data_IF_478188928713
#
_entry.id   IF_478188928713
#
_cell.length_a   1.000
_cell.length_b   1.000
_cell.length_c   1.000
_cell.angle_alpha   90.00
_cell.angle_beta   90.00
_cell.angle_gamma   90.00
#
_symmetry.space_group_name_H-M   'P 1'
#
loop_
_entity.id
_entity.type
_entity.pdbx_description
1 polymer ?
#
# COMPACT_ATOMS: atom_id res chain seq x y z
N UNK A 1 -6.65 -30.33 -3.00
CA UNK A 1 -8.15 -30.54 -2.93
C UNK A 1 -8.92 -30.80 -2.02
N UNK A 2 -8.47 -30.66 -0.04
CA UNK A 2 -9.30 -31.62 0.76
C UNK A 2 -9.14 -30.14 1.59
N UNK A 3 -9.39 -29.03 1.31
CA UNK A 3 -9.60 -27.73 2.27
C UNK A 3 -11.53 -27.63 2.42
N UNK A 4 -11.81 -27.98 3.60
CA UNK A 4 -12.98 -27.93 3.96
C UNK A 4 -13.40 -26.33 3.80
N UNK A 5 -14.47 -26.30 3.45
CA UNK A 5 -14.93 -24.92 2.70
C UNK A 5 -16.32 -24.62 3.56
N UNK A 6 -16.62 -23.25 4.27
CA UNK A 6 -18.14 -22.94 4.60
C UNK A 6 -18.85 -22.34 3.55
N UNK A 7 -20.04 -23.06 4.00
CA UNK A 7 -21.08 -23.12 2.71
C UNK A 7 -21.46 -21.41 2.20
N UNK A 8 -22.00 -21.69 0.55
CA UNK A 8 -21.95 -20.09 0.45
C UNK A 8 -22.14 -19.19 0.93
N UNK A 9 -23.66 -20.04 1.84
CA UNK A 9 -24.35 -18.67 2.03
C UNK A 9 -23.88 -17.89 3.32
N UNK A 10 -22.79 -18.91 4.20
CA UNK A 10 -21.93 -18.04 5.36
C UNK A 10 -20.73 -17.78 4.30
N UNK A 11 -20.02 -17.26 3.30
CA UNK A 11 -18.93 -16.62 2.76
C UNK A 11 -18.68 -15.75 3.53
N UNK A 12 -17.99 -15.36 4.37
CA UNK A 12 -17.15 -13.90 5.03
C UNK A 12 -17.03 -12.93 4.51
N UNK A 13 -17.72 -12.05 4.49
CA UNK A 13 -17.81 -10.48 3.74
C UNK A 13 -18.62 -10.13 2.95
N UNK A 14 -19.43 -10.98 2.33
CA UNK A 14 -20.10 -11.35 0.91
C UNK A 14 -21.82 -10.67 1.61
N UNK A 15 -21.14 -9.12 0.53
CA UNK A 15 -22.41 -8.30 0.34
C UNK A 15 -23.96 -9.21 0.99
N UNK A 16 -25.10 -8.80 1.48
CA UNK A 16 -26.17 -9.10 1.44
C UNK A 16 -27.44 -8.54 0.74
N UNK A 17 -26.92 -7.43 -0.53
CA UNK A 17 -27.85 -6.41 -1.13
C UNK A 17 -26.97 -6.68 -2.62
N UNK A 18 -28.06 -6.50 -3.66
CA UNK A 18 -27.57 -6.34 -5.17
C UNK A 18 -26.53 -5.16 -5.29
N UNK A 19 -25.59 -4.72 -5.89
CA UNK A 19 -24.28 -3.62 -6.16
C UNK A 19 -23.99 -3.93 -7.21
N UNK A 20 -24.10 -2.58 -7.49
CA UNK A 20 -23.60 -2.76 -9.50
C UNK A 20 -22.54 -1.10 -9.60
N UNK A 21 -21.88 -1.27 -10.20
CA UNK A 21 -21.05 -0.27 -10.54
C UNK A 21 -21.67 0.69 -11.73
N UNK A 22 -21.68 2.32 -12.52
CA UNK A 22 -22.30 2.80 -13.51
C UNK A 22 -21.30 3.96 -13.50
N UNK A 23 -21.53 4.48 -14.53
CA UNK A 23 -20.72 5.39 -15.05
C UNK A 23 -21.44 6.59 -14.82
N UNK A 24 -20.53 7.92 -14.88
CA UNK A 24 -20.97 9.31 -14.41
C UNK A 24 -22.33 9.81 -15.72
N UNK A 25 -22.28 9.39 -16.60
CA UNK A 25 -23.42 9.96 -17.65
C UNK A 25 -24.87 9.23 -17.33
N UNK A 26 -24.67 7.83 -16.86
CA UNK A 26 -26.09 7.32 -16.13
C UNK A 26 -26.22 8.00 -14.99
N UNK A 27 -25.50 7.58 -14.14
CA UNK A 27 -25.41 8.20 -12.59
C UNK A 27 -26.36 9.45 -12.80
N UNK A 28 -25.98 10.52 -14.05
CA UNK A 28 -26.54 12.17 -13.92
C UNK A 28 -27.77 12.06 -14.45
N UNK A 29 -28.28 10.99 -15.59
CA UNK A 29 -29.54 10.90 -15.92
C UNK A 29 -30.42 10.08 -14.56
N UNK A 30 -29.94 8.97 -13.49
CA UNK A 30 -30.48 9.11 -12.48
C UNK A 30 -31.00 10.28 -11.77
N UNK A 31 -29.28 10.51 -11.70
CA UNK A 31 -29.77 11.82 -10.09
C UNK A 31 -30.61 12.88 -10.57
N UNK A 32 -30.27 13.25 -12.26
CA UNK A 32 -31.35 14.88 -12.88
C UNK A 32 -32.54 14.74 -12.17
N UNK A 33 -33.56 13.92 -12.25
CA UNK A 33 -35.06 13.98 -11.32
C UNK A 33 -35.27 13.36 -10.05
N UNK A 34 -34.26 13.15 -9.19
CA UNK A 34 -34.06 12.72 -7.89
C UNK A 34 -34.92 14.11 -6.98
N UNK A 35 -36.24 13.37 -6.57
CA UNK A 35 -36.54 14.36 -5.95
C UNK A 35 -36.55 14.28 -4.06
N UNK A 36 -37.58 14.65 -3.13
CA UNK A 36 -37.05 14.83 -1.91
C UNK A 36 -36.02 15.62 -1.48
N UNK A 37 -35.57 15.52 -0.56
CA UNK A 37 -34.76 16.72 0.43
C UNK A 37 -33.77 16.80 -0.47
N UNK A 38 -33.32 18.32 -0.08
CA UNK A 38 -31.84 18.85 -0.48
C UNK A 38 -30.90 18.23 -0.07
N UNK A 39 -29.74 18.22 -0.79
CA UNK A 39 -28.87 17.72 0.24
C UNK A 39 -28.34 18.49 1.73
N UNK A 40 -27.82 18.51 2.77
CA UNK A 40 -27.59 18.93 4.11
C UNK A 40 -26.51 19.65 3.91
N UNK A 41 -25.58 19.05 3.52
CA UNK A 41 -24.04 20.36 3.41
C UNK A 41 -23.61 19.99 1.88
N UNK A 42 -22.95 20.92 1.58
CA UNK A 42 -22.25 21.21 0.38
C UNK A 42 -21.42 20.18 0.21
N UNK A 43 -20.70 19.28 1.06
CA UNK A 43 -20.03 18.25 0.46
C UNK A 43 -20.86 17.23 -0.12
N UNK A 44 -21.86 17.40 0.19
CA UNK A 44 -22.88 16.21 -0.49
C UNK A 44 -23.02 16.11 -2.07
N UNK A 45 -22.55 17.39 -2.51
CA UNK A 45 -22.66 17.83 -4.25
C UNK A 45 -21.30 17.43 -4.71
N UNK A 46 -21.91 16.76 -5.53
CA UNK A 46 -20.70 16.35 -6.64
C UNK A 46 -20.37 17.51 -7.72
N UNK A 47 -19.71 17.27 -8.57
CA UNK A 47 -19.74 18.10 -9.93
C UNK A 47 -20.42 17.89 -11.03
N UNK A 48 -21.30 17.64 -11.22
CA UNK A 48 -22.94 17.05 -12.43
C UNK A 48 -23.55 17.96 -11.86
N UNK A 49 -23.82 18.33 -13.17
CA UNK A 49 -25.01 19.39 -13.41
C UNK A 49 -26.44 18.96 -12.91
N UNK A 50 -26.89 18.32 -11.31
CA UNK A 50 -27.73 18.30 -10.95
C UNK A 50 -28.11 18.74 -9.54
N UNK A 51 -29.24 18.76 -8.96
CA UNK A 51 -29.46 18.98 -7.69
C UNK A 51 -28.77 18.48 -6.26
N UNK A 52 -28.34 17.26 -7.10
CA UNK A 52 -27.94 16.33 -5.65
C UNK A 52 -29.01 16.07 -4.31
N UNK A 53 -29.98 16.07 -4.61
CA UNK A 53 -31.52 15.43 -3.99
C UNK A 53 -31.13 14.45 -3.01
N UNK A 54 -31.30 14.27 -1.89
CA UNK A 54 -31.37 12.59 -1.21
C UNK A 54 -32.45 12.13 -1.24
N UNK A 55 -33.37 12.03 -2.01
CA UNK A 55 -34.73 11.54 -2.39
C UNK A 55 -35.48 11.19 -0.96
N UNK A 56 -36.11 10.33 -0.74
CA UNK A 56 -36.76 9.48 -1.67
C UNK A 56 -37.61 9.77 -2.83
N UNK A 57 -37.45 9.25 -3.78
CA UNK A 57 -38.49 9.17 -5.21
C UNK A 57 -37.95 10.14 -6.02
N UNK A 58 -38.27 10.26 -6.85
CA UNK A 58 -38.46 11.20 -8.18
C UNK A 58 -39.70 12.38 -8.07
N UNK A 59 -38.67 13.48 -8.67
CA UNK A 59 -39.61 14.61 -8.76
C UNK A 59 -40.92 14.41 -9.22
N UNK A 60 -41.96 15.81 -8.92
CA UNK A 60 -43.61 15.37 -9.14
C UNK A 60 -43.80 14.72 -10.36
N UNK A 61 -43.11 14.88 -11.99
CA UNK A 61 -43.18 14.80 -12.70
C UNK A 61 -43.02 13.22 -13.40
N UNK A 62 -42.33 12.85 -12.54
CA UNK A 62 -41.33 11.19 -12.48
C UNK A 62 -42.12 10.04 -10.58
N UNK A 63 -43.18 10.94 -10.70
CA UNK A 63 -43.30 10.28 -8.97
C UNK A 63 -43.93 9.34 -9.09
N UNK A 64 -44.07 8.60 -10.53
CA UNK A 64 -44.03 6.79 -10.52
C UNK A 64 -43.49 5.98 -11.18
N UNK A 65 -42.26 6.73 -11.21
CA UNK A 65 -40.97 5.75 -11.65
C UNK A 65 -40.77 5.10 -10.09
N UNK A 66 -39.61 3.88 -10.66
CA UNK A 66 -38.60 3.61 -9.55
C UNK A 66 -37.48 3.20 -10.65
N UNK A 67 -36.16 2.71 -9.93
CA UNK A 67 -35.59 2.50 -10.13
C UNK A 67 -35.37 0.84 -10.06
N UNK A 68 -35.05 0.32 -10.75
CA UNK A 68 -34.96 -1.96 -10.59
C UNK A 68 -33.79 -1.97 -10.82
N UNK A 69 -32.91 -3.46 -10.05
CA UNK A 69 -31.55 -3.54 -10.38
C UNK A 69 -32.13 -5.10 -10.95
N UNK A 70 -30.87 -5.59 -11.82
CA UNK A 70 -31.06 -6.93 -12.47
C UNK A 70 -29.56 -7.06 -12.43
N UNK A 71 -29.24 -8.14 -11.96
CA UNK A 71 -28.05 -8.42 -11.09
C UNK A 71 -27.69 -9.46 -11.29
N UNK A 72 -27.26 -10.85 -12.23
CA UNK A 72 -26.64 -12.14 -12.58
C UNK A 72 -25.78 -12.59 -12.45
N UNK A 73 -24.94 -12.51 -11.37
CA UNK A 73 -23.43 -12.68 -11.17
C UNK A 73 -23.30 -14.02 -10.58
N UNK A 74 -22.73 -14.81 -10.00
CA UNK A 74 -22.48 -16.04 -9.70
C UNK A 74 -21.11 -15.64 -9.09
N UNK A 75 -21.00 -16.49 -7.90
CA UNK A 75 -19.94 -17.00 -7.16
C UNK A 75 -19.36 -18.45 -7.41
N UNK A 76 -18.13 -18.60 -7.80
CA UNK A 76 -17.53 -20.06 -8.49
C UNK A 76 -16.24 -20.51 -7.67
N UNK A 77 -16.01 -20.71 -7.40
CA UNK A 77 -14.68 -21.80 -7.02
C UNK A 77 -13.71 -21.85 -8.23
N UNK A 78 -12.91 -20.91 -8.04
CA UNK A 78 -11.78 -20.66 -9.48
C UNK A 78 -10.41 -20.93 -8.99
N UNK A 79 -9.86 -21.60 -9.85
CA UNK A 79 -8.76 -22.05 -9.39
C UNK A 79 -7.57 -20.76 -10.11
N UNK A 80 -6.44 -20.11 -8.84
CA UNK A 80 -5.67 -19.42 -9.21
C UNK A 80 -4.34 -19.99 -8.64
N UNK A 81 -3.60 -18.66 -9.47
CA UNK A 81 -1.93 -19.26 -9.60
C UNK A 81 -0.86 -18.08 -9.27
N UNK A 82 -0.61 -18.31 -8.08
CA UNK A 82 0.33 -17.58 -7.67
C UNK A 82 2.01 -18.18 -8.03
N UNK A 83 3.38 -17.05 -8.34
CA UNK A 83 4.17 -17.87 -9.31
C UNK A 83 5.32 -17.00 -8.19
N UNK A 84 5.70 -18.09 -7.39
CA UNK A 84 7.31 -18.38 -6.71
C UNK A 84 8.26 -18.04 -7.33
N UNK A 85 9.23 -17.38 -7.45
CA UNK A 85 10.83 -17.20 -7.84
C UNK A 85 11.28 -17.38 -6.49
N UNK A 86 13.09 -17.83 -6.60
CA UNK A 86 13.53 -17.64 -4.86
C UNK A 86 15.15 -17.60 -5.59
N UNK A 87 15.92 -17.13 -4.97
CA UNK A 87 17.38 -17.10 -4.85
C UNK A 87 17.47 -17.06 -3.68
N UNK A 88 17.83 -18.25 -3.45
CA UNK A 88 18.38 -18.73 -2.01
C UNK A 88 19.76 -18.37 -1.46
N UNK A 89 19.99 -17.50 -0.11
CA UNK A 89 20.80 -16.85 0.31
C UNK A 89 22.47 -18.00 0.79
N UNK A 90 23.43 -17.19 0.75
CA UNK A 90 24.81 -18.11 0.74
C UNK A 90 24.70 -17.82 2.63
N UNK A 91 24.32 -17.07 2.99
CA UNK A 91 25.10 -17.18 4.67
C UNK A 91 23.47 -17.45 5.59
N UNK A 92 22.57 -16.99 5.22
CA UNK A 92 21.02 -16.89 5.99
C UNK A 92 20.47 -17.25 5.08
N UNK A 93 20.20 -18.43 4.69
CA UNK A 93 18.94 -19.17 4.02
C UNK A 93 17.79 -19.07 4.00
N UNK A 94 17.90 -19.39 5.44
CA UNK A 94 16.23 -19.03 6.14
C UNK A 94 15.93 -18.33 6.35
N UNK A 95 16.32 -17.09 6.10
CA UNK A 95 15.82 -15.76 6.36
C UNK A 95 15.33 -15.12 5.33
N UNK A 96 13.86 -14.60 5.15
CA UNK A 96 13.24 -14.38 3.70
C UNK A 96 12.90 -12.73 3.59
N UNK A 97 13.96 -12.48 2.47
CA UNK A 97 13.03 -10.80 1.86
C UNK A 97 12.53 -11.53 0.71
N UNK A 98 11.08 -10.65 0.77
CA UNK A 98 9.61 -10.87 -0.23
C UNK A 98 9.55 -9.83 -1.11
N UNK A 99 10.05 -9.99 -2.16
CA UNK A 99 9.44 -9.01 -3.82
C UNK A 99 8.07 -9.55 -3.98
N UNK A 100 6.48 -8.35 -3.38
CA UNK A 100 5.57 -9.48 -3.94
C UNK A 100 4.68 -8.22 -4.56
N UNK A 101 3.99 -8.38 -5.88
CA UNK A 101 2.70 -7.80 -6.13
C UNK A 101 1.77 -8.64 -7.02
N UNK A 102 0.41 -8.40 -7.30
CA UNK A 102 -0.44 -9.08 -7.83
C UNK A 102 0.21 -8.56 -9.65
N UNK A 103 -0.69 -9.49 -10.48
CA UNK A 103 -0.52 -9.46 -11.79
C UNK A 103 -1.98 -9.61 -12.32
N UNK A 104 -3.34 -10.12 -11.60
CA UNK A 104 -4.59 -9.78 -12.03
C UNK A 104 -4.88 -8.79 -12.25
N UNK A 105 -5.47 -8.66 -13.27
CA UNK A 105 -6.32 -7.18 -13.35
C UNK A 105 -7.88 -7.31 -13.47
N UNK A 106 -8.41 -6.16 -13.51
CA UNK A 106 -10.13 -6.36 -13.66
C UNK A 106 -10.22 -6.18 -15.01
N UNK A 107 -9.22 -5.73 -16.45
CA UNK A 107 -9.52 -5.56 -17.37
C UNK A 107 -8.24 -5.89 -18.38
N UNK A 108 -7.07 -4.63 -18.22
CA UNK A 108 -5.87 -4.50 -18.92
C UNK A 108 -4.88 -4.23 -17.82
N UNK A 109 -5.42 -3.50 -17.09
CA UNK A 109 -4.51 -3.28 -16.02
C UNK A 109 -3.37 -2.24 -16.22
N UNK A 110 -2.91 -1.60 -17.15
CA UNK A 110 -1.88 -0.94 -17.59
C UNK A 110 -1.21 0.28 -16.38
N UNK A 111 -1.73 0.38 -15.46
CA UNK A 111 -1.18 0.68 -14.41
C UNK A 111 -1.41 -0.15 -12.97
N UNK A 112 -2.80 -0.62 -12.75
CA UNK A 112 -3.23 -2.21 -11.85
C UNK A 112 -3.31 -2.97 -12.43
N UNK A 113 -2.11 -3.73 -11.75
CA UNK A 113 -1.10 -3.58 -11.43
C UNK A 113 0.10 -3.74 -12.62
N UNK A 114 -0.31 -4.14 -13.86
CA UNK A 114 0.84 -3.82 -15.31
C UNK A 114 2.18 -3.71 -14.34
N UNK A 115 1.94 -2.41 -14.49
CA UNK A 115 3.15 -1.09 -14.22
C UNK A 115 4.29 -1.32 -12.80
N UNK A 116 3.22 -2.49 -12.05
CA UNK A 116 3.90 -2.56 -11.09
C UNK A 116 4.60 -4.00 -10.88
N UNK A 117 4.09 -4.85 -12.24
CA UNK A 117 4.82 -6.47 -12.59
C UNK A 117 5.53 -6.19 -13.65
N UNK A 118 5.51 -5.40 -15.00
CA UNK A 118 6.93 -5.01 -15.36
C UNK A 118 8.29 -4.61 -14.04
N UNK A 119 8.31 -3.81 -13.25
CA UNK A 119 9.20 -3.13 -12.67
C UNK A 119 9.23 -4.51 -11.72
N UNK A 120 8.42 -5.74 -11.25
CA UNK A 120 9.32 -6.79 -10.20
C UNK A 120 10.03 -7.87 -11.74
N UNK A 121 9.49 -7.65 -12.45
CA UNK A 121 10.04 -8.78 -14.05
C UNK A 121 11.73 -8.03 -14.18
N UNK A 122 11.68 -6.36 -14.13
CA UNK A 122 12.68 -5.79 -14.68
C UNK A 122 14.02 -6.00 -13.09
N UNK A 123 13.40 -6.13 -11.54
CA UNK A 123 14.28 -6.30 -10.42
C UNK A 123 14.55 -7.42 -10.45
N UNK A 124 14.04 -8.65 -11.15
CA UNK A 124 13.89 -10.05 -11.38
C UNK A 124 15.39 -10.29 -12.22
N UNK A 125 15.31 -9.59 -13.25
CA UNK A 125 16.11 -9.43 -14.65
C UNK A 125 17.31 -8.63 -14.15
N UNK A 126 17.46 -8.34 -13.45
CA UNK A 126 18.69 -7.67 -12.57
C UNK A 126 19.45 -8.40 -11.76
N UNK A 127 18.06 -8.82 -10.46
CA UNK A 127 18.86 -9.83 -9.82
C UNK A 127 19.62 -10.91 -10.45
N UNK A 128 18.79 -11.59 -11.20
CA UNK A 128 19.94 -12.82 -12.59
C UNK A 128 20.93 -11.93 -12.83
N UNK A 129 20.63 -11.31 -13.37
CA UNK A 129 21.93 -10.93 -13.89
C UNK A 129 23.34 -11.40 -13.10
N UNK A 130 23.10 -10.28 -11.91
CA UNK A 130 23.89 -10.39 -10.56
C UNK A 130 24.44 -12.01 -10.74
N UNK A 131 23.51 -12.61 -10.55
CA UNK A 131 23.20 -14.40 -10.09
C UNK A 131 24.67 -15.08 -11.40
N UNK A 132 23.84 -14.70 -12.28
CA UNK A 132 24.66 -15.24 -13.42
C UNK A 132 26.32 -14.94 -13.23
N UNK A 133 26.71 -13.73 -12.87
CA UNK A 133 28.17 -13.19 -12.51
C UNK A 133 28.45 -13.92 -11.21
N UNK A 134 27.91 -14.55 -10.64
CA UNK A 134 28.56 -15.62 -9.12
C UNK A 134 27.98 -14.63 -7.60
N UNK A 135 27.05 -13.43 -7.75
CA UNK A 135 26.53 -12.93 -7.01
C UNK A 135 25.61 -13.69 -6.30
N UNK A 136 25.40 -14.16 -4.64
CA UNK A 136 24.23 -14.55 -4.29
C UNK A 136 24.13 -13.55 -3.50
N UNK A 137 23.26 -13.25 -2.42
CA UNK A 137 22.46 -12.68 -1.53
C UNK A 137 22.74 -13.32 -0.38
N UNK A 138 23.13 -12.60 1.39
CA UNK A 138 23.29 -12.84 2.12
C UNK A 138 21.66 -13.77 2.51
N UNK A 139 21.00 -13.46 2.42
CA UNK A 139 19.56 -13.85 2.82
C UNK A 139 19.22 -14.17 1.51
N UNK A 140 17.85 -15.49 1.73
CA UNK A 140 16.52 -15.69 0.70
C UNK A 140 16.17 -14.62 0.14
N UNK A 141 16.41 -14.42 -1.20
CA UNK A 141 14.91 -13.25 -1.73
C UNK A 141 13.72 -14.21 -2.40
N UNK A 142 12.98 -14.14 -1.98
CA UNK A 142 11.65 -14.58 -2.57
C UNK A 142 10.78 -13.68 -3.67
N UNK A 143 10.75 -13.46 -5.27
CA UNK A 143 9.90 -12.71 -5.39
C UNK A 143 8.05 -13.77 -5.91
N UNK A 144 7.63 -13.19 -6.09
CA UNK A 144 5.69 -13.57 -5.74
C UNK A 144 4.91 -12.45 -6.96
N UNK A 145 4.62 -13.42 -7.77
CA UNK A 145 3.69 -12.50 -8.68
C UNK A 145 2.07 -13.33 -8.18
N UNK A 146 1.88 -12.40 -7.11
CA UNK A 146 -0.01 -12.79 -7.14
C UNK A 146 -1.14 -13.11 -7.51
N UNK A 147 -2.07 -13.69 -7.46
CA UNK A 147 -3.30 -13.54 -8.19
C UNK A 147 -4.20 -13.60 -7.41
N UNK A 148 -5.67 -13.32 -7.83
CA UNK A 148 -6.69 -12.98 -7.38
C UNK A 148 -6.53 -11.51 -6.54
N UNK A 149 -6.04 -11.11 -6.39
CA UNK A 149 -5.67 -9.73 -5.29
C UNK A 149 -7.21 -8.85 -5.41
N UNK A 150 -7.52 -8.57 -6.72
CA UNK A 150 -8.55 -7.41 -7.14
C UNK A 150 -9.90 -8.86 -6.00
N UNK A 151 -9.52 -10.23 -6.07
CA UNK A 151 -11.00 -10.63 -5.36
C UNK A 151 -11.11 -10.52 -3.89
N UNK A 152 -10.32 -9.60 -3.50
CA UNK A 152 -9.56 -9.71 -1.96
C UNK A 152 -8.24 -9.94 -1.27
N UNK A 153 -7.55 -9.77 -2.42
CA UNK A 153 -6.15 -10.09 -1.57
C UNK A 153 -6.04 -11.93 -1.49
N UNK A 154 -6.54 -12.38 -2.52
CA UNK A 154 -7.03 -14.01 -2.28
C UNK A 154 -5.48 -14.79 -2.35
N UNK A 155 -4.78 -14.63 -3.68
CA UNK A 155 -3.83 -15.07 -3.98
C UNK A 155 -2.62 -15.13 -2.35
N UNK A 156 -1.91 -13.76 -2.03
CA UNK A 156 -1.43 -13.19 -1.27
C UNK A 156 -1.94 -13.96 0.25
N UNK A 157 -3.32 -13.91 -0.02
CA UNK A 157 -3.33 -14.49 1.39
C UNK A 157 -2.90 -15.70 2.22
N UNK A 158 -3.51 -16.78 0.62
CA UNK A 158 -3.90 -18.37 1.03
C UNK A 158 -2.64 -18.43 1.17
N UNK A 159 -1.56 -18.25 0.39
CA UNK A 159 0.03 -18.51 -0.01
C UNK A 159 0.69 -18.19 1.49
N UNK A 160 0.25 -16.95 2.39
CA UNK A 160 0.73 -16.83 3.61
C UNK A 160 0.21 -17.85 4.95
N UNK A 161 -1.36 -17.85 4.33
CA UNK A 161 -1.55 -19.18 5.39
C UNK A 161 -1.14 -20.11 5.59
N UNK A 162 -0.78 -21.07 4.22
CA UNK A 162 -0.28 -22.31 4.09
C UNK A 162 1.44 -22.35 4.89
N UNK A 163 1.68 -20.43 4.55
CA UNK A 163 3.08 -20.80 5.22
C UNK A 163 3.71 -19.61 5.93
N UNK A 164 2.55 -19.47 6.72
CA UNK A 164 2.41 -19.02 7.92
C UNK A 164 3.55 -19.13 9.20
N UNK A 165 3.39 -20.40 9.52
CA UNK A 165 4.90 -20.39 10.91
C UNK A 165 5.89 -20.63 10.00
N UNK A 166 6.57 -21.02 8.59
CA UNK A 166 7.81 -20.45 8.16
C UNK A 166 7.86 -18.72 7.88
N UNK A 167 7.00 -18.25 7.30
CA UNK A 167 6.78 -16.96 7.49
C UNK A 167 7.03 -15.69 8.91
N UNK A 168 6.41 -16.05 9.92
CA UNK A 168 6.79 -15.75 10.87
C UNK A 168 7.79 -15.80 11.50
N UNK A 169 8.54 -16.71 11.34
CA UNK A 169 9.85 -17.07 11.83
C UNK A 169 11.03 -16.62 11.37
N UNK A 170 10.72 -16.80 9.90
CA UNK A 170 11.86 -16.19 8.80
C UNK A 170 11.85 -15.28 8.08
N UNK A 171 10.51 -14.54 8.28
CA UNK A 171 10.09 -13.28 7.13
C UNK A 171 10.64 -11.95 7.73
N UNK A 172 11.69 -11.87 7.03
CA UNK A 172 12.27 -10.45 7.42
C UNK A 172 11.44 -8.79 6.98
N UNK A 173 11.36 -9.34 5.84
CA UNK A 173 10.17 -7.73 5.23
C UNK A 173 9.64 -8.47 3.77
N UNK A 174 8.71 -7.81 3.57
CA UNK A 174 7.95 -8.12 2.44
C UNK A 174 7.63 -6.49 1.68
N UNK A 175 8.59 -6.61 1.04
CA UNK A 175 8.04 -5.26 -0.18
C UNK A 175 7.21 -5.76 -1.18
N UNK A 176 6.25 -4.61 -1.20
CA UNK A 176 4.92 -4.53 -1.61
C UNK A 176 5.21 -3.96 -3.53
N UNK A 177 4.64 -4.60 -4.52
CA UNK A 177 4.87 -4.22 -5.65
C UNK A 177 3.82 -4.34 -7.16
N UNK A 178 2.28 -3.83 -6.13
CA UNK A 178 2.04 -3.26 -7.07
C UNK A 178 2.17 -2.13 -8.17
N UNK A 179 1.28 -1.35 -8.78
CA UNK A 179 0.71 -0.08 -9.31
C UNK A 179 2.45 0.63 -8.80
N UNK A 180 3.01 0.84 -10.21
CA UNK A 180 4.69 1.52 -9.34
C UNK A 180 4.06 3.29 -9.79
N UNK A 181 3.16 3.79 -10.40
CA UNK A 181 2.69 5.48 -10.98
C UNK A 181 1.52 5.42 -10.82
N UNK A 182 0.75 6.35 -10.25
CA UNK A 182 -0.73 6.84 -9.83
C UNK A 182 -0.93 8.25 -10.24
N UNK A 183 0.51 8.77 -10.54
CA UNK A 183 0.77 10.16 -10.78
C UNK A 183 2.10 10.42 -11.66
N UNK A 184 2.59 11.28 -11.78
CA UNK A 184 3.39 12.51 -12.35
C UNK A 184 4.24 13.05 -11.76
N UNK A 185 4.17 13.62 -9.99
CA UNK A 185 4.41 14.61 -9.49
C UNK A 185 5.65 14.21 -8.25
N UNK A 186 5.62 13.11 -8.06
CA UNK A 186 6.97 12.72 -6.42
C UNK A 186 6.69 11.63 -6.23
N UNK A 187 7.67 10.71 -5.54
CA UNK A 187 7.55 9.40 -4.93
C UNK A 187 6.17 9.68 -3.23
N UNK A 188 6.27 8.38 -3.44
CA UNK A 188 5.18 7.99 -2.30
C UNK A 188 5.86 6.88 -1.68
N UNK A 189 6.01 6.76 -0.33
CA UNK A 189 6.26 5.55 -0.03
C UNK A 189 5.80 5.77 1.25
N UNK A 190 5.33 4.34 1.85
CA UNK A 190 4.08 3.56 2.81
C UNK A 190 4.84 2.94 3.51
N UNK A 191 5.77 2.65 4.66
CA UNK A 191 5.98 1.37 5.18
C UNK A 191 6.37 1.59 7.15
N UNK A 192 6.45 0.35 7.80
CA UNK A 192 6.89 0.05 8.45
C UNK A 192 8.08 1.04 9.24
N UNK A 193 7.68 2.23 10.70
CA UNK A 193 8.80 2.79 11.17
C UNK A 193 10.22 2.49 10.60
N UNK A 194 10.54 0.77 10.98
CA UNK A 194 11.95 0.27 11.02
C UNK A 194 12.36 0.41 9.91
N UNK A 195 11.31 0.80 8.47
CA UNK A 195 12.64 0.78 7.55
C UNK A 195 12.86 2.26 6.83
N UNK A 196 12.24 3.53 7.79
CA UNK A 196 12.03 4.86 7.90
C UNK A 196 13.43 5.39 7.31
N UNK A 197 14.22 5.15 7.57
CA UNK A 197 16.02 5.34 7.53
C UNK A 197 16.69 4.27 6.30
N UNK A 198 16.35 3.36 6.29
CA UNK A 198 17.07 2.66 4.95
C UNK A 198 15.99 3.27 3.69
N UNK A 199 14.98 3.55 3.47
CA UNK A 199 14.24 4.38 2.34
C UNK A 199 15.19 5.81 2.25
N UNK A 200 15.09 6.80 3.74
CA UNK A 200 15.94 7.82 3.40
C UNK A 200 17.07 8.29 2.95
N UNK A 201 17.92 7.01 3.10
CA UNK A 201 19.50 6.78 2.72
C UNK A 201 19.49 6.43 1.36
N UNK A 202 18.35 5.15 0.86
CA UNK A 202 18.48 4.94 -0.80
C UNK A 202 18.14 5.78 -0.93
N UNK A 203 17.26 6.32 -0.93
CA UNK A 203 16.32 7.58 -2.00
C UNK A 203 17.80 8.82 -2.70
N UNK A 204 18.13 9.04 -1.12
CA UNK A 204 19.58 10.05 -1.28
C UNK A 204 20.77 9.32 -2.65
N UNK A 205 20.63 8.08 -2.72
CA UNK A 205 22.29 7.59 -3.80
C UNK A 205 20.84 7.55 -4.94
N UNK A 206 19.41 7.52 -5.09
CA UNK A 206 19.07 7.51 -6.53
C UNK A 206 19.03 8.88 -7.08
N UNK A 207 19.30 8.58 -8.70
CA UNK A 207 19.12 10.32 -9.62
C UNK A 207 17.28 10.64 -9.57
N UNK A 208 17.15 12.05 -9.38
CA UNK A 208 15.69 12.12 -8.84
C UNK A 208 15.25 12.01 -10.93
N UNK A 209 14.05 11.90 -10.75
CA UNK A 209 13.34 11.90 -12.37
C UNK A 209 12.87 13.09 -12.58
N UNK A 210 12.19 14.19 -11.71
CA UNK A 210 11.65 14.92 -11.78
C UNK A 210 12.13 16.02 -12.18
N UNK A 211 11.36 16.92 -13.60
CA UNK A 211 12.09 18.26 -13.95
C UNK A 211 12.15 18.97 -13.00
N UNK A 212 13.59 19.59 -13.31
CA UNK A 212 13.91 20.77 -12.56
C UNK A 212 14.90 20.11 -11.54
N UNK A 213 15.14 19.04 -11.15
CA UNK A 213 16.11 18.55 -10.30
C UNK A 213 17.09 17.77 -10.71
N UNK A 214 17.23 18.12 -12.15
CA UNK A 214 18.54 17.26 -12.81
C UNK A 214 19.90 17.32 -12.11
N UNK A 215 20.39 16.28 -11.91
CA UNK A 215 21.33 16.16 -10.90
C UNK A 215 20.96 15.90 -9.51
N UNK A 216 20.28 16.09 -8.92
CA UNK A 216 19.84 15.89 -7.88
C UNK A 216 19.20 14.39 -7.20
N UNK A 217 19.64 14.13 -5.95
CA UNK A 217 18.76 12.77 -5.17
C UNK A 217 17.61 13.12 -5.33
N UNK A 218 16.72 11.56 -5.40
CA UNK A 218 15.16 11.75 -5.22
C UNK A 218 14.61 11.64 -3.82
N UNK A 219 15.63 12.01 -2.56
CA UNK A 219 15.37 12.38 -1.67
C UNK A 219 15.20 13.99 -1.91
N UNK A 220 15.93 14.87 -2.52
CA UNK A 220 15.91 15.89 -2.29
C UNK A 220 14.53 16.30 -3.00
N UNK A 221 13.82 16.00 -4.26
CA UNK A 221 13.06 16.11 -4.78
C UNK A 221 11.52 15.68 -4.57
N UNK A 222 11.46 14.53 -3.63
CA UNK A 222 10.82 14.13 -2.64
C UNK A 222 11.11 14.85 -1.50
N UNK A 223 11.64 14.82 -0.75
CA UNK A 223 11.73 16.51 0.62
C UNK A 223 10.87 17.71 -0.11
N UNK A 224 11.30 18.50 -0.56
CA UNK A 224 10.44 19.56 -0.98
C UNK A 224 9.26 19.54 -1.79
N UNK A 225 8.79 18.15 -2.44
CA UNK A 225 8.02 18.24 -3.12
C UNK A 225 6.59 17.86 -2.11
N UNK A 226 7.25 17.17 -0.98
CA UNK A 226 6.19 16.26 0.05
C UNK A 226 6.35 16.35 1.76
N UNK A 227 7.13 17.31 1.98
CA UNK A 227 7.88 17.07 3.38
C UNK A 227 6.66 16.67 4.45
N UNK A 228 7.65 16.15 5.38
CA UNK A 228 7.05 15.49 6.49
C UNK A 228 6.10 16.72 7.27
N UNK A 229 4.86 16.04 6.99
CA UNK A 229 3.76 17.11 8.39
C UNK A 229 4.25 16.73 10.27
N UNK A 230 4.68 15.19 10.30
CA UNK A 230 4.95 14.56 11.82
C UNK A 230 6.43 15.09 11.87
N UNK A 231 7.33 15.03 10.86
CA UNK A 231 9.25 15.02 11.26
C UNK A 231 9.27 15.75 10.54
N UNK A 232 10.16 16.61 10.96
CA UNK A 232 11.18 17.74 10.60
C UNK A 232 12.12 17.50 9.72
N UNK A 233 12.33 18.18 8.48
CA UNK A 233 13.76 18.06 7.71
C UNK A 233 13.78 16.64 6.82
N UNK A 234 12.70 15.92 6.66
CA UNK A 234 12.30 14.30 5.85
C UNK A 234 11.37 14.61 5.46
N UNK A 235 11.52 13.56 4.21
CA UNK A 235 10.49 13.75 3.56
C UNK A 235 8.63 13.16 3.94
N UNK A 236 7.73 12.96 3.82
CA UNK A 236 6.76 12.36 4.33
C UNK A 236 6.67 10.66 3.70
N UNK A 237 6.53 9.74 4.46
CA UNK A 237 6.30 8.57 4.85
C UNK A 237 5.37 8.57 5.16
N UNK A 238 4.07 7.33 4.55
CA UNK A 238 2.68 7.21 4.91
C UNK A 238 2.53 5.65 5.78
N UNK A 239 1.61 5.94 6.91
CA UNK A 239 1.65 4.45 7.37
C UNK A 239 0.95 3.46 6.75
N UNK A 240 1.35 2.02 6.58
CA UNK A 240 0.11 0.94 6.12
C UNK A 240 -0.58 0.40 6.10
N UNK A 241 -1.72 0.29 5.79
CA UNK A 241 -3.22 0.05 6.36
C UNK A 241 -3.50 -1.35 5.20
N UNK A 242 -4.26 -1.18 4.35
CA UNK A 242 -4.87 -2.60 4.06
C UNK A 242 -4.79 -2.41 1.96
N UNK A 243 -5.47 -2.54 1.53
CA UNK A 243 -5.50 -2.36 0.38
C UNK A 243 -4.64 -3.00 -0.80
N UNK A 244 -4.00 -3.76 -0.41
CA UNK A 244 -2.99 -4.62 -1.44
C UNK A 244 -2.51 -5.78 -0.69
N UNK A 245 -1.38 -6.69 -1.66
CA UNK A 245 -0.99 -7.78 -0.90
C UNK A 245 -0.17 -7.78 0.44
N UNK A 246 0.44 -6.48 1.00
CA UNK A 246 1.17 -6.20 2.14
C UNK A 246 -0.01 -6.97 2.93
N UNK A 247 -0.98 -6.61 3.22
CA UNK A 247 -1.61 -6.91 4.22
C UNK A 247 -1.35 -7.64 5.42
N UNK A 248 -1.69 -8.91 4.53
CA UNK A 248 -0.85 -10.36 5.12
C UNK A 248 -0.10 -10.46 5.97
N UNK A 249 1.14 -9.63 5.21
CA UNK A 249 2.29 -9.74 5.99
C UNK A 249 2.72 -8.95 7.46
N UNK A 250 1.50 -7.64 7.18
CA UNK A 250 2.15 -6.64 7.85
C UNK A 250 1.06 -7.15 9.30
N UNK A 251 -0.49 -6.81 8.68
CA UNK A 251 -1.04 -6.87 9.53
C UNK A 251 -1.34 -8.25 10.55
N UNK A 252 -1.09 -9.70 10.01
CA UNK A 252 -1.96 -10.98 10.08
C UNK A 252 -0.05 -11.20 10.80
N UNK A 253 0.60 -11.14 9.65
CA UNK A 253 1.80 -12.13 10.63
C UNK A 253 3.19 -11.19 10.98
N UNK A 254 3.10 -10.07 11.01
CA UNK A 254 3.88 -9.07 11.91
C UNK A 254 5.20 -8.36 11.18
N UNK A 255 5.55 -8.88 9.63
CA UNK A 255 6.27 -8.98 9.31
C UNK A 255 6.55 -7.24 8.60
N UNK A 256 7.52 -7.03 8.82
CA UNK A 256 8.26 -5.32 8.58
C UNK A 256 8.13 -5.02 7.07
N UNK A 257 6.98 -4.23 6.59
CA UNK A 257 6.58 -4.34 5.50
C UNK A 257 7.02 -2.88 4.88
N UNK A 258 6.86 -2.52 3.44
CA UNK A 258 6.68 -1.09 2.86
C UNK A 258 6.27 -1.37 1.16
N UNK A 259 5.84 0.05 1.02
CA UNK A 259 5.45 0.30 -0.87
C UNK A 259 6.17 1.44 -1.21
N UNK A 260 6.63 1.43 -2.58
CA UNK A 260 7.15 2.46 -2.78
C UNK A 260 5.92 2.78 -4.46
N UNK A 261 5.94 4.26 -4.83
CA UNK A 261 5.01 3.98 -6.14
C UNK A 261 5.09 5.66 -6.36
N UNK A 262 5.14 6.16 -7.34
CA UNK A 262 5.18 8.05 -7.84
C UNK A 262 3.67 7.96 -7.92
N UNK A 263 3.63 9.52 -7.67
CA UNK A 263 2.16 9.64 -7.39
C UNK A 263 1.75 11.52 -7.83
N UNK A 264 0.51 11.56 -7.48
CA UNK A 264 0.07 12.82 -7.59
C UNK A 264 0.50 14.00 -6.72
N UNK A 265 0.11 14.81 -7.08
CA UNK A 265 -0.06 16.63 -5.99
C UNK A 265 -1.15 16.48 -5.45
N UNK A 266 -1.03 16.07 -4.17
CA UNK A 266 -2.25 16.11 -3.13
C UNK A 266 -2.43 17.40 -3.12
N UNK A 267 -1.88 18.52 -2.93
CA UNK A 267 -2.41 19.92 -2.77
C UNK A 267 -3.36 20.27 -4.06
N UNK A 268 -3.07 20.05 -5.20
CA UNK A 268 -3.69 20.11 -6.53
C UNK A 268 -4.88 19.38 -6.99
N UNK A 269 -4.47 18.08 -6.86
CA UNK A 269 -5.05 16.94 -7.35
C UNK A 269 -5.87 16.41 -5.98
N UNK A 270 -7.48 16.93 -6.27
CA UNK A 270 -8.62 16.61 -5.15
C UNK A 270 -9.41 14.82 -4.94
N UNK A 271 -9.07 14.46 -6.55
CA UNK A 271 -9.59 13.03 -6.76
C UNK A 271 -8.70 12.05 -6.08
N UNK A 272 -9.55 10.77 -5.60
CA UNK A 272 -8.73 9.65 -4.64
C UNK A 272 -8.06 8.94 -5.34
N UNK A 273 -8.28 7.51 -6.23
CA UNK A 273 -7.09 7.10 -6.92
C UNK A 273 -6.48 7.68 -8.02
N UNK A 274 -6.67 7.74 -9.20
CA UNK A 274 -6.64 8.13 -10.35
C UNK A 274 -7.21 7.73 -11.53
N UNK A 275 -7.73 8.76 -12.54
CA UNK A 275 -9.25 8.83 -12.90
C UNK A 275 -9.60 7.83 -13.49
N UNK A 276 -9.18 6.70 -14.47
CA UNK A 276 -9.36 5.28 -15.09
C UNK A 276 -9.00 4.10 -14.53
N UNK A 277 -9.00 4.48 -12.82
CA UNK A 277 -8.78 3.28 -12.14
C UNK A 277 -10.01 2.04 -12.37
N UNK A 278 -9.52 0.90 -12.49
CA UNK A 278 -10.61 -0.14 -12.42
C UNK A 278 -11.47 0.16 -13.67
N UNK A 279 -11.31 0.46 -14.33
CA UNK A 279 -11.90 0.97 -15.90
C UNK A 279 -11.25 0.04 -16.86
N UNK A 280 -11.87 -0.13 -18.34
CA UNK A 280 -11.07 -0.63 -19.66
C UNK A 280 -10.33 0.43 -20.13
N UNK A 281 -10.56 2.04 -19.81
CA UNK A 281 -9.25 2.70 -20.26
C UNK A 281 -7.99 2.83 -19.52
N UNK A 282 -7.70 2.09 -18.16
CA UNK A 282 -6.58 1.72 -17.49
C UNK A 282 -5.68 0.93 -18.91
N UNK A 283 -4.95 1.21 -19.75
CA UNK A 283 -4.68 0.79 -21.26
C UNK A 283 -2.96 1.05 -20.60
N UNK A 284 -1.86 0.45 -21.75
CA UNK A 284 -0.68 0.88 -21.84
C UNK A 284 -0.47 1.78 -22.47
N UNK A 285 -1.45 2.61 -23.21
CA UNK A 285 -1.46 3.86 -24.13
C UNK A 285 -1.58 4.70 -23.11
N UNK A 286 -2.28 4.48 -21.99
CA UNK A 286 -2.55 5.71 -21.00
C UNK A 286 -1.33 6.17 -20.84
N UNK A 287 -0.51 5.03 -19.63
CA UNK A 287 0.71 5.02 -19.40
C UNK A 287 1.54 5.47 -19.90
N UNK A 288 2.17 4.84 -21.28
CA UNK A 288 2.74 5.59 -22.17
C UNK A 288 2.82 7.13 -22.87
N UNK A 289 1.58 6.98 -22.57
CA UNK A 289 1.00 8.91 -23.48
C UNK A 289 1.11 10.04 -22.28
N UNK A 290 0.60 9.63 -21.47
CA UNK A 290 0.00 10.50 -19.98
C UNK A 290 1.06 10.31 -18.96
N UNK A 291 1.52 9.53 -18.67
CA UNK A 291 1.73 9.03 -17.07
C UNK A 291 3.05 9.16 -16.98
N UNK A 292 4.24 8.31 -17.99
CA UNK A 292 5.24 8.31 -17.83
C UNK A 292 6.06 7.68 -19.25
N UNK A 293 5.76 8.47 -20.31
CA UNK A 293 6.41 8.87 -21.84
C UNK A 293 7.56 8.33 -21.87
N UNK A 294 8.39 8.32 -20.87
CA UNK A 294 9.81 7.93 -20.50
C UNK A 294 10.56 7.35 -20.18
N UNK A 295 9.12 6.44 -19.51
CA UNK A 295 9.77 5.23 -18.47
C UNK A 295 10.53 6.18 -16.90
N UNK A 296 10.90 6.87 -16.79
CA UNK A 296 11.89 7.31 -15.73
C UNK A 296 11.04 7.35 -14.53
N UNK A 297 9.88 7.57 -14.17
CA UNK A 297 9.02 7.42 -12.94
C UNK A 297 8.97 5.45 -12.05
N UNK A 298 9.03 4.67 -13.75
CA UNK A 298 8.87 3.35 -13.60
C UNK A 298 10.53 2.85 -13.04
N UNK A 299 11.42 3.31 -13.68
CA UNK A 299 13.02 3.16 -13.70
C UNK A 299 13.34 3.15 -12.15
N UNK A 300 13.03 4.84 -11.37
CA UNK A 300 13.16 5.40 -10.13
C UNK A 300 12.28 4.26 -9.54
N UNK A 301 11.20 3.79 -9.78
CA UNK A 301 10.79 3.51 -8.56
C UNK A 301 11.34 1.74 -8.43
N UNK A 302 11.71 0.99 -9.37
CA UNK A 302 12.22 -0.34 -9.91
C UNK A 302 13.65 0.28 -9.17
N UNK A 303 14.16 1.33 -9.34
CA UNK A 303 15.53 1.40 -8.04
C UNK A 303 15.19 1.30 -7.04
N UNK A 304 14.16 2.06 -6.73
CA UNK A 304 13.88 2.22 -5.07
C UNK A 304 13.06 0.92 -4.18
N UNK A 305 12.57 0.12 -5.08
CA UNK A 305 11.94 -1.23 -4.53
C UNK A 305 13.33 -2.53 -4.67
N UNK A 306 14.17 -2.02 -5.39
CA UNK A 306 15.01 -3.08 -6.01
C UNK A 306 16.26 -2.90 -4.53
N UNK A 307 16.33 -1.91 -4.76
CA UNK A 307 17.33 -1.72 -3.72
C UNK A 307 16.78 -1.13 -1.91
N UNK A 308 15.39 -1.52 -1.97
CA UNK A 308 15.61 -1.65 -0.78
C UNK A 308 15.54 -3.43 -0.68
N UNK A 309 14.98 -4.07 -1.56
CA UNK A 309 14.73 -5.48 -1.38
C UNK A 309 16.87 -5.99 -1.45
N UNK A 310 17.72 -5.23 -2.01
CA UNK A 310 18.99 -5.68 -1.99
C UNK A 310 20.13 -5.51 -0.89
N UNK A 311 19.29 -4.02 -0.21
CA UNK A 311 19.98 -3.98 1.10
C UNK A 311 19.30 -4.40 2.31
N UNK A 312 17.99 -5.11 2.80
CA UNK A 312 17.21 -6.41 3.50
C UNK A 312 18.09 -7.54 3.11
N UNK A 313 18.19 -7.50 2.23
CA UNK A 313 18.97 -9.30 1.64
C UNK A 313 20.34 -9.58 1.65
N UNK A 314 20.99 -7.97 1.76
CA UNK A 314 22.43 -8.30 1.63
C UNK A 314 23.37 -7.57 3.18
N UNK A 315 22.34 -6.72 3.62
CA UNK A 315 23.58 -6.54 4.78
C UNK A 315 23.89 -7.11 5.71
N UNK A 316 24.50 -7.05 6.42
CA UNK A 316 25.38 -7.62 7.31
C UNK A 316 24.57 -7.83 8.84
N UNK A 317 24.41 -6.60 8.71
CA UNK A 317 23.31 -6.22 9.98
C UNK A 317 21.77 -5.67 9.47
N UNK A 318 20.31 -5.87 9.72
CA UNK A 318 19.69 -5.47 8.89
C UNK A 318 19.40 -3.93 9.26
N UNK A 319 18.91 -3.36 8.45
CA UNK A 319 19.16 -1.93 8.04
C UNK A 319 17.66 -1.41 8.60
N UNK A 320 17.86 -2.05 9.59
CA UNK A 320 16.44 -1.31 10.58
C UNK A 320 16.74 -0.47 11.51
N UNK A 321 15.82 0.26 12.37
CA UNK A 321 15.91 1.21 13.17
C UNK A 321 15.01 1.09 14.40
N UNK A 322 14.65 0.49 15.13
CA UNK A 322 13.68 0.58 16.68
C UNK A 322 13.52 2.58 17.05
N UNK A 323 14.98 2.84 17.02
CA UNK A 323 14.70 4.41 17.51
C UNK A 323 13.09 5.00 16.73
N UNK A 324 13.16 4.82 15.70
CA UNK A 324 12.24 5.70 14.45
C UNK A 324 11.11 5.10 15.22
N UNK A 325 10.64 3.84 15.47
CA UNK A 325 9.29 2.88 16.02
C UNK A 325 9.25 3.87 17.15
N UNK A 326 10.34 3.79 18.05
CA UNK A 326 9.52 4.33 19.65
C UNK A 326 9.36 5.84 19.27
N UNK A 327 9.99 6.68 18.52
CA UNK A 327 9.52 7.96 17.98
C UNK A 327 7.72 7.62 17.68
N UNK A 328 7.81 7.17 16.41
CA UNK A 328 6.35 6.84 15.56
C UNK A 328 4.99 6.40 16.85
N UNK A 329 5.65 5.15 17.43
CA UNK A 329 4.53 5.26 18.72
C UNK A 329 4.20 6.29 20.27
N UNK A 330 5.49 6.85 20.31
CA UNK A 330 4.74 7.93 21.23
C UNK A 330 4.29 9.06 20.66
N UNK A 331 4.89 9.62 19.14
CA UNK A 331 3.53 9.95 18.58
C UNK A 331 2.36 9.79 18.20
N UNK A 332 2.05 8.26 18.49
CA UNK A 332 0.55 8.10 18.26
C UNK A 332 -0.18 7.76 19.77
N UNK A 333 0.58 7.39 20.74
CA UNK A 333 0.34 7.59 22.11
C UNK A 333 -0.40 8.85 22.22
N UNK A 334 0.38 9.88 21.86
CA UNK A 334 -0.16 11.46 22.05
C UNK A 334 -1.30 11.59 21.37
N UNK A 335 -1.06 11.43 20.19
CA UNK A 335 -2.90 11.70 19.07
C UNK A 335 -4.07 10.56 19.88
N UNK A 336 -4.08 9.34 19.82
CA UNK A 336 -4.92 8.60 20.59
C UNK A 336 -5.13 9.41 22.06
N UNK A 337 -4.03 9.59 22.96
CA UNK A 337 -4.51 10.45 24.17
C UNK A 337 -5.26 12.17 23.99
N UNK A 338 -5.16 12.63 23.10
CA UNK A 338 -5.34 14.27 22.79
C UNK A 338 -6.49 14.20 22.31
N UNK A 339 -7.24 12.99 21.29
CA UNK A 339 -8.34 12.36 20.81
C UNK A 339 -9.50 12.19 22.28
N UNK A 340 -8.97 11.20 22.66
CA UNK A 340 -9.51 11.08 24.44
C UNK A 340 -10.18 12.32 25.65
N UNK A 341 -9.35 13.55 25.15
CA UNK A 341 -9.23 14.40 25.96
C UNK A 341 -10.99 15.03 25.38
N UNK A 342 -12.00 14.61 24.42
CA UNK A 342 -12.85 15.60 24.13
C UNK A 342 -14.03 14.64 25.09
N UNK A 343 -13.55 13.61 25.87
CA UNK A 343 -14.37 12.99 26.88
C UNK A 343 -13.98 12.89 28.02
N UNK A 344 -13.17 13.88 28.47
CA UNK A 344 -12.20 13.90 29.99
C UNK A 344 -13.44 14.08 31.12
N UNK A 345 -14.65 14.31 31.52
CA UNK A 345 -15.56 13.67 32.44
C UNK A 345 -15.57 12.21 32.09
N UNK A 346 -16.06 11.40 30.61
CA UNK A 346 -16.55 10.19 30.61
C UNK A 346 -15.25 9.35 31.23
N UNK A 347 -13.68 9.87 31.01
CA UNK A 347 -12.64 9.20 31.36
C UNK A 347 -12.59 9.23 32.75
N UNK A 348 -12.67 9.84 33.63
CA UNK A 348 -12.89 10.40 34.79
C UNK A 348 -13.89 9.17 35.78
N UNK A 349 -14.80 9.61 35.06
CA UNK A 349 -15.99 8.58 35.62
C UNK A 349 -15.87 7.58 35.46
N UNK A 350 -15.46 6.34 34.90
CA UNK A 350 -15.24 5.33 33.67
C UNK A 350 -13.77 4.82 34.51
N UNK A 351 -12.94 5.44 34.93
CA UNK A 351 -11.56 5.44 35.65
C UNK A 351 -10.66 4.89 34.45
N UNK A 352 -10.79 5.33 33.31
CA UNK A 352 -10.03 4.98 32.36
C UNK A 352 -8.69 5.85 32.05
N UNK A 353 -7.26 5.25 32.17
CA UNK A 353 -6.24 6.25 32.16
C UNK A 353 -5.42 5.80 31.25
N UNK A 354 -4.49 6.42 31.17
CA UNK A 354 -3.84 5.94 29.68
C UNK A 354 -2.02 6.13 30.55
N UNK A 355 -1.94 6.17 31.26
CA UNK A 355 -0.52 5.78 31.91
C UNK A 355 0.05 4.29 32.33
N UNK A 356 -0.56 3.75 31.87
CA UNK A 356 -0.12 2.16 31.20
C UNK A 356 0.67 2.42 29.71
N UNK A 357 -0.41 3.10 29.12
CA UNK A 357 0.55 3.52 27.60
C UNK A 357 1.02 4.17 27.28
N UNK A 358 1.15 5.29 28.42
CA UNK A 358 2.74 6.31 28.08
C UNK A 358 3.94 5.22 29.13
N UNK A 359 3.70 4.46 29.60
CA UNK A 359 4.75 3.67 30.56
C UNK A 359 5.24 2.71 30.01
N UNK A 360 4.52 1.93 29.33
CA UNK A 360 4.74 1.31 28.29
C UNK A 360 6.05 1.83 26.91
N UNK A 361 5.43 3.04 26.31
CA UNK A 361 6.17 3.76 25.64
C UNK A 361 7.57 4.49 25.99
N UNK A 362 7.17 4.66 27.36
CA UNK A 362 8.75 5.12 27.65
C UNK A 362 9.73 4.25 27.21
N UNK A 363 9.02 3.10 28.10
CA UNK A 363 9.76 1.53 28.28
C UNK A 363 10.95 1.37 27.21
N UNK A 364 9.94 1.13 25.96
CA UNK A 364 10.05 0.71 24.55
C UNK A 364 10.95 1.87 24.08
N UNK A 365 11.19 2.82 24.18
CA UNK A 365 11.98 4.04 23.74
C UNK A 365 13.03 3.97 24.17
N UNK A 366 13.28 3.76 25.68
CA UNK A 366 14.95 3.47 27.02
C UNK A 366 15.55 1.99 26.21
N UNK A 367 14.56 1.07 25.72
CA UNK A 367 15.15 -0.22 25.50
C UNK A 367 15.72 0.36 24.05
N UNK A 368 14.87 0.67 23.00
CA UNK A 368 15.31 0.86 21.45
C UNK A 368 16.78 2.06 21.54
N UNK A 369 16.77 2.78 22.48
CA UNK A 369 17.99 3.34 22.75
C UNK A 369 19.13 2.36 23.51
N UNK A 370 18.92 1.64 24.39
CA UNK A 370 19.84 1.02 24.45
C UNK A 370 20.24 -0.35 23.59
N UNK A 371 19.17 -0.99 22.87
CA UNK A 371 19.54 -1.50 21.75
C UNK A 371 20.68 -1.20 20.94
N UNK A 372 20.11 0.15 20.64
CA UNK A 372 20.94 0.46 19.27
C UNK A 372 22.59 1.03 20.05
N UNK A 373 22.74 1.52 20.85
CA UNK A 373 23.92 1.77 21.57
C UNK A 373 24.66 0.40 21.95
N UNK A 374 24.31 -1.12 21.95
CA UNK A 374 24.74 -2.30 22.00
C UNK A 374 25.23 -2.61 20.69
N UNK A 375 24.19 -2.38 19.70
CA UNK A 375 24.52 -2.60 18.26
C UNK A 375 25.46 -1.94 17.58
N UNK A 376 26.07 -0.61 18.13
CA UNK A 376 27.27 -0.13 17.53
C UNK A 376 28.32 -0.68 18.07
N UNK A 377 28.58 -1.56 19.33
CA UNK A 377 29.83 -2.19 19.61
C UNK A 377 29.68 -3.91 19.20
N UNK A 378 28.91 -4.45 18.27
CA UNK A 378 29.07 -5.23 17.95
C UNK A 378 30.19 -5.81 16.89
N UNK A 379 31.07 -6.66 17.29
CA UNK A 379 31.72 -7.13 15.39
C UNK A 379 31.35 -7.11 14.48
N UNK A 380 31.34 -6.50 13.01
CA UNK A 380 31.07 -6.94 11.89
C UNK A 380 32.16 -7.75 11.10
N UNK A 381 32.96 -7.48 11.46
CA UNK A 381 34.47 -8.27 10.58
C UNK A 381 33.94 -10.17 10.42
#
# INVERSE_FOLDING_TARGET
EYTYRLDKASGVGLPKIPVHPIGYHDAESLLRNMGGYAPPHRSWKGNLNVSYNVGPGFTANYSTRSVKMHIHSHNEVTRIYNVIGTIRGTVEPDRYVILGGHRDSWVFGGIDPQSGAAVVHEIVRSFGKLKRKGWRPRRTVIFASWDAEEFGLLGSTEWAEENAKVLQARGVAYINADSSIEGNYTLRVDCTPLMYRLVYSLTKEIPSPDEGFEGKSLYESWYKKNPSREYKEVPRINKLGSGNDFEVFFQRLGIASGRARYSKNWNVEKYSSYPVYHSVYDTYEIVERFYDPTFKNHLTVAKVRGGLVFELANSIVLPFNCRDYASAVSNYAHIIYNLSRNHEEELATYNVSFDALFSAVKNFTEVADSFHERLQQIDIN
#
